data_IF_833481531457
#
_entry.id   IF_833481531457
#
_cell.length_a   1.000
_cell.length_b   1.000
_cell.length_c   1.000
_cell.angle_alpha   90.00
_cell.angle_beta   90.00
_cell.angle_gamma   90.00
#
_symmetry.space_group_name_H-M   'P 1'
#
loop_
_entity.id
_entity.type
_entity.pdbx_description
1 polymer ?
#
# COMPACT_ATOMS: atom_id res chain seq x y z
N UNK A 1 3.36 8.92 8.94
CA UNK A 1 2.27 8.18 9.46
C UNK A 1 1.10 7.54 8.69
N UNK A 2 0.83 6.37 7.98
CA UNK A 2 0.20 6.24 7.06
C UNK A 2 -0.87 5.85 7.58
N UNK A 3 -1.99 6.39 6.52
CA UNK A 3 -3.21 6.22 7.36
C UNK A 3 -4.67 5.26 6.27
N UNK A 4 -4.28 4.56 6.94
CA UNK A 4 -5.33 3.13 6.27
C UNK A 4 -6.97 3.19 6.81
N UNK A 5 -7.98 3.58 5.64
CA UNK A 5 -9.54 3.13 5.79
C UNK A 5 -9.95 1.67 5.95
N UNK A 6 -10.85 1.69 7.50
CA UNK A 6 -11.35 0.45 7.87
C UNK A 6 -11.69 -0.71 6.62
N UNK A 7 -12.58 0.32 4.92
CA UNK A 7 -12.56 -0.34 4.17
C UNK A 7 -11.95 -1.39 3.27
N UNK A 8 -10.90 -0.75 3.72
CA UNK A 8 -9.38 -1.73 2.75
C UNK A 8 -8.97 -2.35 3.59
N UNK A 9 -8.88 -2.03 4.43
CA UNK A 9 -8.05 -2.61 5.95
C UNK A 9 -7.82 -4.67 5.99
N UNK A 10 -8.81 -5.07 5.28
CA UNK A 10 -8.99 -6.37 5.23
C UNK A 10 -8.27 -6.66 3.85
N UNK A 11 -7.80 -5.43 2.90
CA UNK A 11 -7.35 -5.97 1.69
C UNK A 11 -5.91 -5.94 1.74
N UNK A 12 -5.50 -4.75 3.02
CA UNK A 12 -4.25 -4.09 2.95
C UNK A 12 -3.96 -5.83 3.80
N UNK A 13 -4.25 -5.79 5.02
CA UNK A 13 -3.84 -6.98 6.15
C UNK A 13 -3.43 -8.08 5.45
N UNK A 14 -4.16 -8.51 4.53
CA UNK A 14 -4.31 -9.90 3.38
C UNK A 14 -3.00 -9.57 2.44
N UNK A 15 -2.26 -8.02 2.54
CA UNK A 15 -0.88 -8.58 1.76
C UNK A 15 0.13 -8.77 2.98
N UNK A 16 1.38 -9.39 1.61
CA UNK A 16 2.42 -9.84 2.90
C UNK A 16 2.93 -8.84 3.50
N UNK A 17 3.84 -9.25 4.90
CA UNK A 17 4.44 -8.17 5.78
C UNK A 17 5.23 -7.27 4.80
N UNK A 18 5.83 -7.70 3.65
CA UNK A 18 6.55 -7.36 2.83
C UNK A 18 6.03 -6.20 2.06
N UNK A 19 5.01 -6.10 1.74
CA UNK A 19 4.09 -5.48 1.03
C UNK A 19 3.64 -4.11 2.11
N UNK A 20 2.91 -4.49 3.03
CA UNK A 20 2.48 -3.83 4.32
C UNK A 20 3.63 -2.84 4.87
N UNK A 21 5.06 -3.20 5.12
CA UNK A 21 5.95 -2.30 5.21
C UNK A 21 6.49 -1.40 4.41
N UNK A 22 6.23 -2.12 3.23
CA UNK A 22 6.97 -0.72 1.93
C UNK A 22 5.36 0.39 1.69
N UNK A 23 4.37 0.07 1.73
CA UNK A 23 3.14 1.00 1.89
C UNK A 23 3.50 1.59 3.26
N UNK A 24 3.71 1.39 4.04
CA UNK A 24 3.79 2.08 5.42
C UNK A 24 4.96 2.93 5.19
N UNK A 25 5.88 2.93 4.52
CA UNK A 25 7.26 3.32 4.41
C UNK A 25 7.19 4.67 3.84
N UNK A 26 5.80 4.58 2.54
CA UNK A 26 5.59 5.91 1.74
C UNK A 26 4.76 6.55 2.38
N UNK A 27 4.71 6.80 4.16
CA UNK A 27 3.71 7.90 4.79
C UNK A 27 2.28 8.08 3.72
N UNK A 28 2.03 6.92 3.36
CA UNK A 28 0.57 7.31 2.54
C UNK A 28 -0.80 7.42 3.34
N UNK A 29 -1.98 7.59 2.34
CA UNK A 29 -3.00 7.72 3.00
C UNK A 29 -4.44 7.09 2.34
N UNK A 30 -4.51 5.85 2.83
CA UNK A 30 -5.37 4.95 1.58
C UNK A 30 -6.66 4.86 2.21
N UNK A 31 -7.80 5.51 1.38
CA UNK A 31 -9.12 6.09 2.14
C UNK A 31 -9.91 4.53 0.70
N UNK A 32 -9.78 4.10 -0.56
CA UNK A 32 -10.16 3.51 -1.26
C UNK A 32 -9.74 2.33 -1.59
N UNK A 33 -9.69 1.37 -2.71
CA UNK A 33 -9.17 0.26 -3.36
C UNK A 33 -8.12 0.92 -4.36
N UNK A 34 -8.44 1.64 -5.15
CA UNK A 34 -8.26 2.10 -5.92
C UNK A 34 -6.51 3.13 -5.43
N UNK A 35 -6.60 3.51 -4.32
CA UNK A 35 -5.34 4.31 -3.74
C UNK A 35 -4.32 3.04 -3.36
N UNK A 36 -5.34 1.79 -2.56
CA UNK A 36 -4.04 0.75 -2.40
C UNK A 36 -3.50 0.28 -3.97
N UNK A 37 -4.51 0.12 -4.83
CA UNK A 37 -3.85 -0.26 -5.91
C UNK A 37 -2.54 0.47 -6.60
N UNK A 38 -2.58 1.91 -6.61
CA UNK A 38 -1.76 2.82 -7.32
C UNK A 38 -0.54 2.95 -6.02
N UNK A 39 -0.58 2.36 -5.52
CA UNK A 39 0.55 2.77 -4.20
C UNK A 39 1.18 1.26 -4.40
N UNK A 40 0.85 0.38 -4.57
CA UNK A 40 0.96 -1.34 -4.98
C UNK A 40 1.93 -0.80 -6.53
N UNK A 41 1.29 -0.42 -7.10
CA UNK A 41 2.16 -0.29 -8.78
C UNK A 41 3.31 0.82 -8.25
N UNK A 42 2.93 1.78 -7.81
CA UNK A 42 4.03 2.54 -7.42
C UNK A 42 5.21 2.08 -7.00
N UNK A 43 4.96 0.69 -5.49
CA UNK A 43 6.06 -0.21 -5.24
C UNK A 43 6.68 -0.97 -6.20
N UNK A 44 5.82 -1.71 -7.21
CA UNK A 44 6.59 -2.37 -8.09
C UNK A 44 7.65 -1.61 -9.27
N UNK A 45 6.91 -0.48 -9.55
CA UNK A 45 7.68 0.33 -10.70
C UNK A 45 8.75 0.60 -9.84
N UNK A 46 8.88 1.10 -8.38
CA UNK A 46 10.36 1.51 -8.22
C UNK A 46 10.92 -0.12 -8.46
N UNK A 47 10.94 -1.06 -7.62
CA UNK A 47 11.70 -2.35 -7.84
C UNK A 47 12.19 -2.60 -9.27
N UNK A 48 11.38 -2.28 -10.29
CA UNK A 48 11.99 -2.31 -11.48
C UNK A 48 12.69 -1.55 -11.78
N UNK A 49 12.91 -0.40 -11.35
CA UNK A 49 13.33 0.63 -12.25
C UNK A 49 15.16 0.30 -11.42
N UNK A 50 15.11 -0.31 -10.35
CA UNK A 50 16.32 -0.78 -10.01
C UNK A 50 17.07 -1.64 -10.19
#
# INVERSE_FOLDING_TARGET
MSTISPKVRSQFDSLSPALQNAILAKNVSINTLYDLIGVLDEIIREAEAE
#
